data_IF_204007952734
#
_entry.id   IF_204007952734
#
_cell.length_a   1.000
_cell.length_b   1.000
_cell.length_c   1.000
_cell.angle_alpha   90.00
_cell.angle_beta   90.00
_cell.angle_gamma   90.00
#
_symmetry.space_group_name_H-M   'P 1'
#
loop_
_entity.id
_entity.type
_entity.pdbx_description
1 polymer ?
#
# COMPACT_ATOMS: atom_id res chain seq x y z
N UNK A 1 8.36 10.38 12.24
CA UNK A 1 7.75 12.04 12.11
C UNK A 1 7.04 11.78 10.75
N UNK A 2 5.99 12.90 11.17
CA UNK A 2 4.28 12.69 10.69
C UNK A 2 4.41 13.78 9.82
N UNK A 3 4.17 14.08 8.32
CA UNK A 3 3.30 15.03 7.53
C UNK A 3 2.35 14.85 7.14
N UNK A 4 1.32 15.75 7.58
CA UNK A 4 0.01 15.97 7.25
C UNK A 4 -0.30 16.42 5.95
N UNK A 5 -1.02 16.30 4.93
CA UNK A 5 -1.55 17.01 3.76
C UNK A 5 -2.90 16.88 3.17
N UNK A 6 -3.32 17.97 2.72
CA UNK A 6 -5.07 18.30 2.08
C UNK A 6 -4.97 17.55 0.63
N UNK A 7 -5.64 16.98 0.10
CA UNK A 7 -5.67 16.92 -1.37
C UNK A 7 -6.96 17.91 -1.94
N UNK A 8 -6.45 17.92 -3.35
CA UNK A 8 -7.32 18.90 -3.96
C UNK A 8 -9.08 18.92 -3.87
N UNK A 9 -9.03 17.84 -3.27
CA UNK A 9 -10.61 17.03 -2.80
C UNK A 9 -11.18 17.41 -1.73
N UNK A 10 -9.94 18.14 -0.57
CA UNK A 10 -10.52 18.20 0.67
C UNK A 10 -10.47 17.14 1.66
N UNK A 11 -10.07 16.20 1.23
CA UNK A 11 -9.59 15.26 2.52
C UNK A 11 -8.21 15.36 3.07
N UNK A 12 -7.73 15.01 4.22
CA UNK A 12 -6.44 14.93 4.77
C UNK A 12 -6.10 13.52 4.92
N UNK A 13 -4.26 13.57 4.54
CA UNK A 13 -4.23 12.16 5.00
C UNK A 13 -2.48 12.68 5.85
N UNK A 14 -1.97 12.15 6.54
CA UNK A 14 -1.35 11.88 7.72
C UNK A 14 -0.57 10.39 7.32
N UNK A 15 0.58 10.63 7.21
CA UNK A 15 1.54 9.61 7.38
C UNK A 15 2.90 9.55 8.49
N UNK A 16 3.15 8.75 9.05
CA UNK A 16 4.06 8.66 9.88
C UNK A 16 5.07 6.96 9.68
N UNK A 17 6.26 7.58 9.66
CA UNK A 17 7.42 6.29 9.68
C UNK A 17 7.57 6.56 11.09
N UNK A 18 6.94 5.78 11.81
CA UNK A 18 7.63 4.98 13.17
C UNK A 18 8.64 4.19 13.13
N UNK A 19 9.08 3.51 12.50
CA UNK A 19 10.78 2.35 12.73
C UNK A 19 11.01 2.50 11.73
N UNK A 20 12.32 2.44 11.44
CA UNK A 20 12.93 2.50 12.34
C UNK A 20 13.43 4.55 12.95
N UNK A 21 13.64 4.22 13.99
CA UNK A 21 13.95 5.57 14.78
C UNK A 21 15.42 6.30 14.20
N UNK A 22 15.13 7.74 14.17
CA UNK A 22 15.96 8.61 13.29
C UNK A 22 17.21 8.40 14.21
N UNK A 23 18.31 7.97 12.81
CA UNK A 23 19.69 8.02 13.54
C UNK A 23 20.37 6.71 13.62
N UNK A 24 19.38 5.51 13.97
CA UNK A 24 19.56 4.31 14.23
C UNK A 24 20.27 3.67 13.51
N UNK A 25 21.17 2.47 13.88
CA UNK A 25 22.07 1.63 13.19
C UNK A 25 21.16 0.42 13.00
N UNK A 26 21.06 0.16 12.03
CA UNK A 26 19.98 -1.25 11.07
C UNK A 26 21.31 -2.24 10.48
N UNK A 27 20.89 -3.25 11.11
CA UNK A 27 22.01 -4.86 11.09
C UNK A 27 20.91 -5.93 10.79
N UNK A 28 20.93 -6.88 10.04
CA UNK A 28 19.62 -8.23 10.04
C UNK A 28 18.67 -7.85 9.35
N UNK A 29 17.52 -8.39 9.85
CA UNK A 29 16.09 -8.19 9.47
C UNK A 29 15.56 -7.08 10.35
N UNK A 30 15.00 -5.82 9.57
CA UNK A 30 14.89 -4.60 10.72
C UNK A 30 13.08 -4.64 9.96
N UNK A 31 12.43 -4.52 11.24
CA UNK A 31 10.84 -4.26 10.47
C UNK A 31 10.74 -2.69 10.09
N UNK A 32 10.24 -2.05 9.22
CA UNK A 32 9.95 -0.68 8.96
C UNK A 32 8.57 -0.55 8.92
N UNK A 33 8.06 0.74 9.61
CA UNK A 33 6.71 0.37 9.93
C UNK A 33 6.43 1.99 9.66
N UNK A 34 4.85 2.67 8.68
CA UNK A 34 4.69 3.47 8.79
C UNK A 34 3.37 3.37 9.54
N UNK A 35 2.24 4.57 10.17
CA UNK A 35 1.27 4.81 10.49
C UNK A 35 0.51 5.68 9.62
N UNK A 36 -0.51 5.40 8.67
CA UNK A 36 -1.33 5.97 8.10
C UNK A 36 -2.77 6.71 8.66
N UNK A 37 -2.88 8.21 9.18
CA UNK A 37 -4.37 8.13 9.34
C UNK A 37 -4.75 9.30 8.09
N UNK A 38 -6.38 9.27 8.19
CA UNK A 38 -7.15 10.32 7.20
C UNK A 38 -8.36 10.50 7.70
N UNK A 39 -8.81 12.03 7.41
CA UNK A 39 -10.00 12.68 7.88
C UNK A 39 -10.88 12.95 6.45
N UNK A 40 -11.63 12.76 6.91
CA UNK A 40 -12.97 13.59 5.63
C UNK A 40 -12.86 12.93 4.43
N UNK A 41 -12.32 11.46 4.17
CA UNK A 41 -12.17 10.87 3.06
C UNK A 41 -13.40 10.35 2.43
N UNK A 42 -13.76 10.85 1.15
CA UNK A 42 -15.10 10.50 0.54
C UNK A 42 -15.12 8.56 0.17
N UNK A 43 -16.48 8.80 0.64
CA UNK A 43 -17.04 7.23 0.25
C UNK A 43 -16.45 6.59 -0.91
N UNK A 44 -15.92 5.71 -0.58
CA UNK A 44 -15.26 4.95 -1.71
C UNK A 44 -13.39 5.45 -1.93
N UNK A 45 -13.11 6.69 -1.32
CA UNK A 45 -11.46 6.99 -1.68
C UNK A 45 -11.13 6.07 -0.22
N UNK A 46 -9.87 5.23 -0.37
CA UNK A 46 -9.44 4.77 0.70
C UNK A 46 -7.90 5.28 0.06
N UNK A 47 -7.09 5.02 1.41
CA UNK A 47 -5.59 4.54 1.04
C UNK A 47 -5.24 2.97 0.25
N UNK A 48 -4.45 2.57 -1.26
CA UNK A 48 -4.60 1.76 -1.41
C UNK A 48 -3.29 1.17 -0.88
N UNK A 49 -2.18 1.87 -1.12
CA UNK A 49 -0.96 1.04 -0.57
C UNK A 49 -0.06 2.32 0.53
N UNK A 50 0.46 1.79 1.10
CA UNK A 50 1.61 2.13 1.49
C UNK A 50 3.39 1.88 0.74
N UNK A 51 3.74 2.50 0.40
CA UNK A 51 5.21 2.36 -0.70
C UNK A 51 6.39 2.81 0.14
N UNK A 52 7.50 1.89 0.68
CA UNK A 52 8.53 2.42 1.26
C UNK A 52 9.87 2.27 0.30
N UNK A 53 10.82 3.02 0.27
CA UNK A 53 11.88 2.84 -0.41
C UNK A 53 13.16 3.75 0.68
N UNK A 54 14.97 3.61 -0.41
CA UNK A 54 16.10 3.67 0.22
C UNK A 54 16.29 4.90 -0.62
N UNK A 55 17.09 5.65 0.14
CA UNK A 55 17.89 6.98 -0.36
C UNK A 55 17.68 7.54 -1.80
N UNK A 56 16.33 7.64 -2.63
CA UNK A 56 15.94 8.19 -3.66
C UNK A 56 14.69 8.48 -3.52
N UNK A 57 14.19 9.79 -3.71
CA UNK A 57 12.92 10.40 -3.83
C UNK A 57 12.78 11.27 -5.44
N UNK A 58 11.59 11.01 -5.87
CA UNK A 58 10.72 9.94 -5.79
C UNK A 58 10.97 8.29 -6.10
N UNK A 59 10.72 7.32 -5.54
CA UNK A 59 11.26 6.47 -5.40
C UNK A 59 10.45 5.66 -7.23
N UNK A 60 11.89 5.78 -7.91
CA UNK A 60 11.79 5.55 -9.33
C UNK A 60 12.52 3.70 -9.19
N UNK A 61 11.74 3.25 -10.18
CA UNK A 61 12.02 2.10 -10.26
C UNK A 61 13.05 1.63 -10.88
N UNK A 62 13.81 2.73 -11.70
CA UNK A 62 14.98 2.03 -11.71
C UNK A 62 16.27 2.28 -10.67
N UNK A 63 16.32 2.80 -9.60
CA UNK A 63 17.49 3.40 -9.04
C UNK A 63 16.87 2.19 -8.11
N UNK A 64 18.62 1.59 -7.37
CA UNK A 64 18.53 0.54 -6.44
C UNK A 64 18.01 0.82 -5.28
N UNK A 65 17.07 1.76 -4.92
CA UNK A 65 16.14 1.99 -3.76
C UNK A 65 14.76 0.79 -3.67
N UNK A 66 15.05 -0.36 -3.32
CA UNK A 66 14.49 -1.69 -2.24
C UNK A 66 12.82 -0.67 -2.65
N UNK A 67 12.23 -1.20 -2.87
CA UNK A 67 10.29 -0.91 -3.38
C UNK A 67 10.00 -2.11 -2.81
N UNK A 68 9.28 -2.03 -1.55
CA UNK A 68 8.66 -2.55 -0.69
C UNK A 68 6.95 -1.72 -0.64
N UNK A 69 5.83 -2.60 -1.46
CA UNK A 69 4.20 -2.35 -1.01
C UNK A 69 3.35 -2.67 -0.32
N UNK A 70 3.55 -2.04 0.76
CA UNK A 70 2.13 -3.17 1.54
C UNK A 70 0.94 -2.75 1.26
N UNK A 71 0.30 -3.33 0.28
CA UNK A 71 -1.71 -3.06 0.06
C UNK A 71 -2.57 -2.91 1.29
N UNK A 72 -1.96 -3.89 2.14
CA UNK A 72 -2.69 -4.99 3.63
C UNK A 72 -2.55 -4.00 4.67
N UNK A 73 -2.32 -2.96 5.03
CA UNK A 73 -1.88 -2.05 6.04
C UNK A 73 -2.75 -2.69 7.48
N UNK A 74 -2.26 -3.36 8.48
CA UNK A 74 -3.31 -3.49 9.63
C UNK A 74 -4.67 -2.82 9.98
N UNK A 75 -5.89 -3.50 10.47
CA UNK A 75 -7.00 -3.53 10.21
C UNK A 75 -6.75 -1.98 11.29
N UNK A 76 -7.51 -0.90 11.08
CA UNK A 76 -7.70 0.31 12.04
C UNK A 76 -7.45 0.36 13.39
N UNK A 77 -6.48 0.43 14.09
CA UNK A 77 -6.23 1.01 15.23
C UNK A 77 -6.68 2.31 15.81
N UNK A 78 -7.14 2.70 16.79
CA UNK A 78 -7.24 3.80 17.64
C UNK A 78 -6.68 4.61 16.83
N UNK A 79 -5.33 4.59 16.41
CA UNK A 79 -3.74 5.49 15.71
C UNK A 79 -4.18 5.31 14.65
N UNK A 80 -4.77 4.80 13.28
CA UNK A 80 -4.30 4.87 12.28
C UNK A 80 -4.75 3.66 11.70
N UNK A 81 -4.15 3.05 10.34
CA UNK A 81 -3.62 1.94 9.84
C UNK A 81 -1.77 1.66 9.75
N UNK A 82 -1.60 0.60 10.47
CA UNK A 82 0.03 0.47 9.98
C UNK A 82 0.15 -0.78 9.32
N UNK A 83 1.67 0.20 8.15
CA UNK A 83 1.87 -0.50 7.03
C UNK A 83 3.21 -0.91 7.88
N UNK A 84 3.75 -2.33 7.43
CA UNK A 84 5.11 -3.10 8.18
C UNK A 84 5.71 -3.75 6.80
N UNK A 85 6.89 -3.59 6.55
CA UNK A 85 7.95 -4.34 5.83
C UNK A 85 9.03 -4.84 6.53
N UNK A 86 9.59 -5.84 6.46
CA UNK A 86 10.54 -6.24 6.95
C UNK A 86 12.11 -5.97 6.14
N UNK A 87 12.80 -5.01 6.26
CA UNK A 87 14.12 -4.93 5.54
C UNK A 87 15.29 -5.38 5.83
N UNK A 88 15.49 -6.34 4.88
CA UNK A 88 17.01 -7.08 4.82
C UNK A 88 17.95 -6.34 4.69
N UNK A 89 18.63 -5.80 5.81
CA UNK A 89 19.86 -5.14 5.70
C UNK A 89 20.71 -5.66 5.30
N UNK A 90 20.85 -6.68 5.36
CA UNK A 90 22.14 -7.72 4.95
C UNK A 90 22.21 -7.85 3.41
N UNK A 91 21.50 -7.12 2.69
CA UNK A 91 22.12 -6.86 1.14
C UNK A 91 23.16 -5.84 0.93
N UNK A 92 22.97 -5.22 2.08
CA UNK A 92 23.52 -3.92 1.19
C UNK A 92 24.87 -3.93 1.93
N UNK A 93 25.77 -2.39 1.39
CA UNK A 93 27.12 -1.63 1.99
C UNK A 93 26.59 -1.16 3.44
N UNK A 94 27.45 -1.30 3.90
CA UNK A 94 27.57 -0.03 5.02
C UNK A 94 27.39 1.21 4.47
N UNK A 95 26.41 1.94 5.42
CA UNK A 95 26.78 3.42 4.71
C UNK A 95 26.06 4.45 5.98
N UNK A 96 26.50 5.08 6.72
CA UNK A 96 26.03 6.12 7.57
C UNK A 96 25.54 6.29 7.31
N UNK A 97 24.39 6.99 6.22
CA UNK A 97 23.71 8.21 5.94
C UNK A 97 22.62 8.02 4.83
N UNK A 98 22.02 5.99 4.94
CA UNK A 98 21.18 5.48 4.46
C UNK A 98 19.90 6.32 4.82
N UNK A 99 18.88 6.48 3.81
CA UNK A 99 17.87 7.30 4.12
C UNK A 99 16.57 6.45 3.63
N UNK A 100 15.40 6.18 4.86
CA UNK A 100 14.45 5.66 4.71
C UNK A 100 13.03 6.42 4.20
N UNK A 101 12.29 5.99 3.14
CA UNK A 101 11.32 7.20 2.93
C UNK A 101 10.19 6.33 2.73
N UNK A 102 8.61 6.85 3.13
CA UNK A 102 7.47 6.13 3.09
C UNK A 102 6.24 7.04 2.71
N UNK A 103 5.42 6.70 1.30
CA UNK A 103 4.14 7.49 1.09
C UNK A 103 2.86 6.47 0.92
N UNK A 104 1.93 7.17 1.67
CA UNK A 104 0.56 6.79 0.88
C UNK A 104 0.04 7.14 -0.29
N UNK A 105 -0.11 6.04 -0.68
CA UNK A 105 -1.20 6.27 -2.36
C UNK A 105 -2.46 6.21 -1.76
N UNK A 106 -3.60 7.01 -2.58
CA UNK A 106 -4.88 6.98 -2.45
C UNK A 106 -5.34 6.34 -3.77
N UNK A 107 -6.71 5.72 -3.43
CA UNK A 107 -7.19 4.89 -4.84
C UNK A 107 -7.47 6.14 -5.96
N UNK A 108 -7.44 7.93 -5.72
CA UNK A 108 -7.72 8.41 -6.89
C UNK A 108 -6.50 8.60 -7.33
N UNK A 109 -5.33 8.42 -7.33
CA UNK A 109 -4.51 8.99 -7.97
C UNK A 109 -3.39 9.58 -7.15
N UNK A 110 -3.62 10.27 -5.93
CA UNK A 110 -3.03 11.02 -5.15
C UNK A 110 -2.35 10.44 -3.82
N UNK A 111 -0.99 11.11 -3.90
CA UNK A 111 -0.23 10.79 -2.50
C UNK A 111 0.37 11.86 -1.26
N UNK A 112 0.72 11.38 -0.71
CA UNK A 112 1.24 11.98 0.43
C UNK A 112 2.78 11.27 1.03
N UNK A 113 3.71 11.85 1.49
CA UNK A 113 4.91 11.48 2.31
C UNK A 113 5.30 11.80 3.47
N UNK A 114 5.92 10.66 4.26
CA UNK A 114 6.28 11.11 5.53
C UNK A 114 7.98 11.55 5.10
N UNK A 115 8.10 12.76 6.34
CA UNK A 115 9.64 13.13 6.34
C UNK A 115 10.47 11.81 6.13
N UNK A 116 11.22 12.02 5.53
CA UNK A 116 12.63 10.97 5.80
C UNK A 116 13.12 10.88 6.97
N UNK A 117 13.71 9.76 7.06
CA UNK A 117 14.24 9.25 8.04
C UNK A 117 15.35 8.37 7.92
N UNK A 118 17.12 9.40 8.68
CA UNK A 118 18.25 8.95 8.20
C UNK A 118 18.65 7.68 8.85
N UNK A 119 19.48 6.79 8.49
CA UNK A 119 19.61 5.77 9.43
C UNK A 119 21.16 5.14 8.90
N UNK A 120 22.05 4.62 9.99
CA UNK A 120 23.02 3.91 9.28
C UNK A 120 22.83 2.49 9.56
N UNK A 121 23.51 2.04 7.93
CA UNK A 121 23.40 0.37 7.90
C UNK A 121 25.16 -0.44 8.12
N UNK A 122 24.68 -1.06 9.03
CA UNK A 122 26.13 -1.59 9.48
C UNK A 122 26.27 -3.58 9.83
N UNK A 123 26.21 -3.59 8.51
CA UNK A 123 26.30 -4.74 7.90
C UNK A 123 27.59 -5.70 8.09
N UNK A 124 28.81 -4.89 8.24
CA UNK A 124 29.84 -5.36 7.95
C UNK A 124 30.10 -5.81 6.45
N UNK A 125 29.65 -5.18 5.31
CA UNK A 125 29.23 -4.98 3.87
C UNK A 125 30.05 -4.32 3.57
N UNK A 126 31.12 -3.85 2.24
CA UNK A 126 31.73 -3.14 1.77
C UNK A 126 31.21 -2.66 0.48
N UNK A 127 30.41 -3.53 0.27
CA UNK A 127 29.75 -3.61 -1.07
C UNK A 127 28.34 -3.94 -0.94
N UNK A 128 27.11 -3.64 -1.83
CA UNK A 128 25.80 -4.38 -1.81
C UNK A 128 25.85 -6.04 -2.40
N UNK A 129 25.10 -6.66 -1.99
CA UNK A 129 24.69 -7.87 -2.53
C UNK A 129 24.69 -7.67 -3.92
N UNK A 130 25.16 -8.20 -4.86
CA UNK A 130 24.70 -8.80 -6.65
C UNK A 130 23.59 -8.88 -6.70
N UNK A 131 22.95 -8.27 -7.51
CA UNK A 131 21.40 -8.96 -7.78
C UNK A 131 21.08 -10.10 -8.20
N UNK A 132 20.68 -11.02 -8.21
CA UNK A 132 20.40 -12.58 -8.81
C UNK A 132 20.64 -12.54 -10.15
N UNK A 133 22.00 -12.14 -10.45
CA UNK A 133 21.80 -12.87 -12.39
C UNK A 133 21.52 -14.20 -12.88
N UNK A 134 20.21 -14.85 -13.63
CA UNK A 134 20.38 -16.09 -13.90
C UNK A 134 18.66 -16.60 -13.48
N UNK A 135 17.72 -15.73 -13.40
CA UNK A 135 16.12 -16.13 -13.70
C UNK A 135 16.28 -16.58 -15.26
N UNK A 136 16.37 -18.34 -15.36
CA UNK A 136 16.16 -18.90 -16.50
C UNK A 136 14.50 -19.05 -16.02
N UNK A 137 13.89 -17.95 -17.27
CA UNK A 137 12.49 -18.72 -18.00
C UNK A 137 12.25 -20.08 -17.22
N UNK A 138 12.19 -21.25 -16.54
CA UNK A 138 11.91 -22.60 -17.44
C UNK A 138 10.68 -22.76 -18.48
N UNK A 139 11.01 -23.45 -19.88
CA UNK A 139 10.19 -23.37 -20.47
C UNK A 139 8.64 -24.33 -20.33
N UNK A 140 7.66 -23.15 -20.35
CA UNK A 140 6.52 -24.55 -19.77
C UNK A 140 6.74 -25.50 -20.38
N UNK A 141 6.05 -26.64 -19.77
CA UNK A 141 5.83 -28.19 -20.50
C UNK A 141 4.75 -27.84 -21.68
N UNK A 142 4.45 -28.51 -22.89
CA UNK A 142 3.93 -28.38 -24.11
C UNK A 142 2.91 -29.20 -23.75
N UNK A 143 1.34 -28.20 -23.04
CA UNK A 143 0.50 -28.58 -23.12
C UNK A 143 -0.52 -27.19 -22.70
N UNK A 144 -1.82 -27.49 -23.17
CA UNK A 144 -2.64 -25.57 -23.21
C UNK A 144 -3.55 -25.74 -21.66
N UNK A 145 -3.19 -26.34 -20.36
CA UNK A 145 -3.83 -25.71 -19.41
C UNK A 145 -3.32 -24.53 -18.83
N UNK A 146 -4.07 -23.50 -18.48
CA UNK A 146 -3.70 -22.33 -18.00
C UNK A 146 -2.96 -22.45 -16.59
N UNK A 147 -1.31 -22.04 -17.04
CA UNK A 147 -0.79 -22.09 -15.51
C UNK A 147 -0.23 -20.69 -15.34
N UNK A 148 -0.62 -20.11 -13.94
CA UNK A 148 -0.14 -19.14 -13.56
C UNK A 148 0.77 -19.16 -12.91
N UNK A 149 2.06 -19.29 -13.15
CA UNK A 149 3.23 -18.89 -12.62
C UNK A 149 3.72 -17.55 -12.27
N UNK A 150 2.93 -16.99 -11.19
CA UNK A 150 3.27 -15.72 -10.86
C UNK A 150 4.29 -15.62 -9.71
N UNK A 151 5.62 -16.41 -10.14
CA UNK A 151 6.49 -15.75 -9.23
C UNK A 151 6.98 -14.30 -9.42
N UNK A 152 6.37 -12.96 -9.18
CA UNK A 152 6.86 -11.89 -9.21
C UNK A 152 6.15 -10.94 -8.18
N UNK A 153 7.88 -10.90 -7.33
CA UNK A 153 7.48 -9.71 -6.01
C UNK A 153 7.86 -8.78 -7.27
N UNK A 154 6.66 -8.24 -7.11
CA UNK A 154 6.77 -5.99 -7.10
C UNK A 154 5.63 -6.33 -8.77
N UNK A 155 4.28 -5.58 -8.15
CA UNK A 155 3.19 -4.38 -8.70
C UNK A 155 3.14 -4.41 -10.30
N UNK A 156 1.81 -4.86 -10.22
CA UNK A 156 1.00 -3.84 -10.90
C UNK A 156 0.90 -3.60 -12.67
N UNK A 157 0.75 -4.78 -13.71
CA UNK A 157 0.63 -4.20 -14.90
C UNK A 157 -1.20 -3.74 -14.64
N UNK A 158 -1.22 -2.05 -14.90
CA UNK A 158 -2.62 -1.65 -15.62
C UNK A 158 -2.55 -2.92 -16.58
N UNK A 159 -4.07 -3.19 -16.56
CA UNK A 159 -4.78 -3.54 -18.03
C UNK A 159 -4.54 -2.80 -19.30
N UNK A 160 -3.76 -3.21 -20.11
CA UNK A 160 -4.08 -2.33 -21.51
C UNK A 160 -5.10 -2.16 -22.13
N UNK A 161 -5.44 -0.96 -22.21
CA UNK A 161 -6.41 0.16 -22.78
C UNK A 161 -6.76 -0.63 -24.02
N UNK A 162 -8.04 -1.60 -23.84
CA UNK A 162 -8.58 -2.31 -24.67
C UNK A 162 -8.77 -0.75 -26.03
N UNK A 163 -8.21 -0.53 -27.17
CA UNK A 163 -8.03 -0.05 -27.96
C UNK A 163 -8.93 -0.56 -29.16
N UNK A 164 -10.33 -0.49 -28.98
CA UNK A 164 -11.46 -1.00 -29.94
C UNK A 164 -11.32 -0.17 -31.50
N UNK A 165 -10.92 -1.00 -32.23
CA UNK A 165 -10.59 -0.59 -33.60
C UNK A 165 -12.69 -0.58 -34.27
N UNK A 166 -12.94 0.29 -34.83
CA UNK A 166 -14.08 0.72 -35.60
C UNK A 166 -14.59 -0.54 -36.32
N UNK A 167 -15.77 -0.45 -36.47
CA UNK A 167 -16.36 -1.32 -37.79
C UNK A 167 -16.18 -2.35 -38.97
N UNK A 168 -17.15 -3.59 -38.36
CA UNK A 168 -17.72 -3.64 -39.89
C UNK A 168 -19.45 -4.19 -39.57
N UNK A 169 -20.20 -3.78 -39.70
CA UNK A 169 -22.09 -4.36 -39.73
C UNK A 169 -21.90 -5.45 -40.48
N UNK A 170 -22.66 -6.52 -39.96
CA UNK A 170 -23.55 -7.39 -40.84
C UNK A 170 -24.53 -7.94 -40.34
N UNK A 171 -25.51 -7.40 -40.88
CA UNK A 171 -26.96 -7.67 -40.22
C UNK A 171 -27.16 -9.05 -40.16
N UNK A 172 -28.06 -10.19 -39.64
CA UNK A 172 -29.93 -9.97 -39.80
C UNK A 172 -30.60 -10.23 -38.96
N UNK A 173 -31.94 -10.25 -38.51
CA UNK A 173 -32.28 -10.21 -37.71
C UNK A 173 -32.74 -11.48 -36.59
N UNK A 174 -33.63 -11.17 -35.69
CA UNK A 174 -34.62 -11.10 -35.23
C UNK A 174 -35.11 -11.61 -33.69
N UNK A 175 -36.50 -9.93 -33.73
CA UNK A 175 -37.38 -10.41 -32.47
C UNK A 175 -36.57 -11.32 -30.88
N UNK A 176 -37.55 -10.68 -29.73
CA UNK A 176 -38.02 -9.70 -29.34
C UNK A 176 -38.47 -10.38 -27.78
N UNK A 177 -38.95 -9.41 -26.74
CA UNK A 177 -39.82 -9.80 -25.44
C UNK A 177 -38.99 -9.97 -24.34
N UNK A 178 -39.64 -9.30 -23.20
CA UNK A 178 -40.03 -9.00 -22.06
C UNK A 178 -38.87 -9.07 -20.86
N UNK A 179 -39.08 -7.59 -20.23
CA UNK A 179 -39.13 -7.18 -18.70
C UNK A 179 -39.14 -8.52 -17.74
N UNK A 180 -38.51 -8.04 -16.52
CA UNK A 180 -38.86 -8.57 -15.36
C UNK A 180 -38.07 -7.81 -14.48
N UNK A 181 -38.57 -6.51 -13.88
CA UNK A 181 -38.67 -5.70 -12.82
C UNK A 181 -38.47 -6.46 -11.19
N UNK A 182 -38.10 -6.71 -10.68
CA UNK A 182 -37.49 -7.73 -9.21
C UNK A 182 -37.26 -6.20 -7.97
N UNK A 183 -38.31 -5.99 -7.59
CA UNK A 183 -38.18 -4.91 -5.98
C UNK A 183 -37.67 -5.73 -5.11
N UNK A 184 -37.20 -5.62 -4.12
CA UNK A 184 -37.29 -6.64 -2.92
C UNK A 184 -36.34 -5.32 -1.78
N UNK A 185 -37.89 -5.22 -1.28
CA UNK A 185 -37.38 -4.40 0.03
C UNK A 185 -37.57 -5.15 1.20
N UNK A 186 -36.07 -4.67 2.02
CA UNK A 186 -35.54 -4.76 3.09
C UNK A 186 -35.05 -4.40 4.26
N UNK A 187 -36.15 -3.94 5.19
CA UNK A 187 -36.02 -3.01 6.29
C UNK A 187 -37.27 -3.95 7.49
N UNK A 188 -37.10 -3.79 8.91
CA UNK A 188 -36.11 -2.97 9.56
C UNK A 188 -35.63 -3.80 10.97
N UNK A 189 -34.51 -3.53 12.01
CA UNK A 189 -34.23 -3.45 13.61
C UNK A 189 -32.70 -3.62 13.18
N UNK A 190 -32.21 -3.05 14.55
CA UNK A 190 -32.44 -2.46 15.50
C UNK A 190 -32.06 -1.05 16.05
N UNK A 191 -32.30 -0.21 16.81
CA UNK A 191 -31.48 0.86 17.99
C UNK A 191 -31.95 0.45 19.41
N UNK A 192 -30.82 -0.56 19.97
CA UNK A 192 -30.91 -0.20 21.39
C UNK A 192 -30.17 0.84 21.84
N UNK A 193 -30.83 1.55 22.60
CA UNK A 193 -30.27 2.57 23.37
C UNK A 193 -29.84 2.26 24.93
N UNK A 194 -28.47 2.50 25.08
CA UNK A 194 -27.60 1.95 25.91
C UNK A 194 -27.18 3.11 26.80
N UNK A 195 -27.62 3.27 27.95
CA UNK A 195 -27.47 5.18 28.89
C UNK A 195 -26.17 4.69 29.73
N UNK A 196 -25.55 5.26 29.84
CA UNK A 196 -23.73 5.58 30.45
C UNK A 196 -24.19 6.50 31.56
N UNK A 197 -24.45 5.74 32.70
CA UNK A 197 -24.15 6.38 34.55
C UNK A 197 -22.80 6.66 34.73
N UNK A 198 -21.96 7.91 34.68
CA UNK A 198 -21.05 8.38 35.32
C UNK A 198 -21.21 8.34 36.95
N UNK A 199 -20.53 7.31 37.82
CA UNK A 199 -20.61 7.80 39.00
C UNK A 199 -19.22 8.60 39.37
N UNK A 200 -18.97 9.49 39.56
CA UNK A 200 -18.04 10.46 40.87
C UNK A 200 -17.52 9.89 41.75
N UNK A 201 -16.83 9.02 41.91
CA UNK A 201 -16.24 9.01 43.38
C UNK A 201 -14.85 9.84 43.83
N UNK A 202 -15.14 10.36 45.07
CA UNK A 202 -14.46 11.36 45.99
C UNK A 202 -13.50 10.66 47.08
N UNK A 203 -12.17 10.83 46.64
CA UNK A 203 -11.53 10.10 48.15
C UNK A 203 -9.86 10.85 47.95
N UNK A 204 -9.03 11.72 48.64
CA UNK A 204 -8.93 11.51 50.10
C UNK A 204 -7.68 10.58 50.14
N UNK A 205 -6.78 10.96 49.91
CA UNK A 205 -5.50 11.03 51.05
C UNK A 205 -4.10 12.00 50.40
#
# INVERSE_FOLDING_TARGET
MCNATTSPSGYEVSICLEQPDPGSSLTGQVAVSAVVTTTGMPSGTRVQAVVFCRDTWPCTRRDDGYLITDWSGDPDGAGGKRYTFMFDTTRYADDPATTLHAYAEVNDGWSTQAPATEVALVNGNDQDAALPTGFAPHQAPPDPGLVVGAVGDGAGASPPRRTSPASSSVGIPVSSSTSATSTTRARPRSSTTGTTSTATGRSSQ
#
